data_IF_340135850988
#
_entry.id   IF_340135850988
#
_cell.length_a   1.000
_cell.length_b   1.000
_cell.length_c   1.000
_cell.angle_alpha   90.00
_cell.angle_beta   90.00
_cell.angle_gamma   90.00
#
_symmetry.space_group_name_H-M   'P 1'
#
loop_
_entity.id
_entity.type
_entity.pdbx_description
1 polymer ?
#
# COMPACT_ATOMS: atom_id res chain seq x y z
N UNK A 1 31.26 33.39 -44.72
CA UNK A 1 30.62 33.46 -42.95
C UNK A 1 30.75 32.57 -42.43
N UNK A 2 31.64 32.50 -41.50
CA UNK A 2 31.86 31.94 -40.59
C UNK A 2 31.31 32.45 -39.35
N UNK A 3 30.31 31.05 -39.22
CA UNK A 3 29.81 31.41 -37.93
C UNK A 3 30.34 30.94 -36.72
N UNK A 4 30.62 32.19 -35.69
CA UNK A 4 31.34 31.60 -34.90
C UNK A 4 30.58 31.91 -33.88
N UNK A 5 30.64 30.36 -32.69
CA UNK A 5 30.09 29.99 -32.01
C UNK A 5 30.28 30.69 -30.87
N UNK A 6 30.19 32.06 -30.32
CA UNK A 6 30.79 32.78 -29.09
C UNK A 6 30.03 32.33 -27.97
N UNK A 7 28.92 32.32 -28.16
CA UNK A 7 28.20 31.80 -26.60
C UNK A 7 28.48 30.06 -26.49
N UNK A 8 28.94 29.23 -27.13
CA UNK A 8 29.08 28.27 -26.74
C UNK A 8 30.82 27.88 -26.28
N UNK A 9 31.59 29.05 -26.67
CA UNK A 9 32.74 28.64 -26.38
C UNK A 9 33.04 29.00 -24.89
N UNK A 10 31.81 29.66 -24.25
CA UNK A 10 31.87 30.13 -22.64
C UNK A 10 31.31 28.44 -22.08
N UNK A 11 30.20 28.14 -22.57
CA UNK A 11 29.80 26.89 -22.14
C UNK A 11 30.95 25.82 -22.11
N UNK A 12 31.50 26.04 -22.99
CA UNK A 12 33.11 24.64 -23.85
C UNK A 12 33.84 24.95 -22.21
N UNK A 13 34.06 26.02 -22.14
CA UNK A 13 35.07 26.12 -20.51
C UNK A 13 34.69 25.97 -19.12
N UNK A 14 33.38 25.77 -19.05
CA UNK A 14 32.37 25.36 -17.75
C UNK A 14 31.94 23.92 -17.98
N UNK A 15 32.09 22.92 -19.19
CA UNK A 15 31.88 21.61 -19.01
C UNK A 15 30.20 21.29 -19.23
N UNK A 16 29.65 22.46 -20.18
CA UNK A 16 28.32 22.51 -20.13
C UNK A 16 27.22 22.34 -21.01
N UNK A 17 28.21 21.78 -22.36
CA UNK A 17 27.58 21.40 -23.63
C UNK A 17 27.79 20.35 -23.74
N UNK A 18 26.33 19.85 -23.90
CA UNK A 18 26.52 18.01 -25.22
C UNK A 18 27.84 17.96 -25.73
N UNK A 19 27.83 16.82 -25.65
CA UNK A 19 29.09 15.63 -26.09
C UNK A 19 29.13 16.01 -27.67
N UNK A 20 27.90 16.11 -28.29
CA UNK A 20 28.24 16.44 -29.36
C UNK A 20 28.01 17.76 -30.05
N UNK A 21 27.77 18.85 -29.06
CA UNK A 21 28.00 20.10 -28.93
C UNK A 21 29.54 20.52 -29.30
N UNK A 22 30.28 20.02 -27.93
CA UNK A 22 31.67 20.04 -27.62
C UNK A 22 32.21 19.60 -28.46
N UNK A 23 31.81 18.18 -29.25
CA UNK A 23 33.35 18.20 -30.50
C UNK A 23 32.76 18.89 -31.57
N UNK A 24 31.65 19.56 -32.11
CA UNK A 24 31.36 20.38 -33.49
C UNK A 24 32.44 21.83 -32.78
N UNK A 25 32.41 22.62 -31.29
CA UNK A 25 33.39 23.90 -30.82
C UNK A 25 34.80 23.15 -31.13
N UNK A 26 35.02 22.25 -30.95
CA UNK A 26 36.70 21.06 -30.51
C UNK A 26 36.87 21.88 -31.98
N UNK A 27 36.30 21.29 -33.02
CA UNK A 27 36.28 20.88 -34.39
C UNK A 27 36.61 22.31 -35.32
N UNK A 28 35.76 23.59 -34.18
CA UNK A 28 36.11 24.60 -34.83
C UNK A 28 37.18 24.94 -34.61
N UNK A 29 37.53 24.91 -33.11
CA UNK A 29 38.99 25.48 -32.27
C UNK A 29 40.13 25.38 -33.48
N UNK A 30 40.11 23.64 -33.58
CA UNK A 30 41.17 23.39 -34.58
C UNK A 30 41.52 24.12 -35.96
N UNK A 31 40.18 25.08 -36.06
CA UNK A 31 40.49 25.48 -37.61
C UNK A 31 40.20 27.08 -37.59
N UNK A 32 39.76 27.49 -36.24
CA UNK A 32 39.29 29.05 -36.20
C UNK A 32 40.49 29.89 -35.49
N UNK A 33 41.52 30.57 -35.79
CA UNK A 33 42.21 31.58 -34.47
C UNK A 33 41.53 32.23 -34.00
N UNK A 34 40.87 33.19 -34.11
CA UNK A 34 39.96 34.26 -33.72
C UNK A 34 38.79 33.29 -32.84
N UNK A 35 38.10 31.91 -32.66
CA UNK A 35 38.03 31.82 -31.39
C UNK A 35 38.69 31.06 -30.58
N UNK A 36 39.77 30.63 -30.59
CA UNK A 36 41.48 30.07 -29.81
C UNK A 36 41.93 31.32 -29.01
N UNK A 37 41.72 32.26 -29.72
CA UNK A 37 42.14 33.85 -29.00
C UNK A 37 41.39 34.06 -28.07
N UNK A 38 39.73 33.99 -28.26
CA UNK A 38 38.48 33.92 -27.70
C UNK A 38 38.54 33.19 -26.26
N UNK A 39 38.68 31.68 -26.33
CA UNK A 39 38.98 30.91 -25.59
C UNK A 39 40.12 31.07 -24.73
N UNK A 40 41.38 31.48 -24.76
CA UNK A 40 42.90 32.16 -24.57
C UNK A 40 42.69 32.99 -23.12
N UNK A 41 42.00 34.18 -24.03
CA UNK A 41 41.24 35.50 -23.12
C UNK A 41 40.69 34.54 -22.18
N UNK A 42 39.52 34.03 -22.59
CA UNK A 42 39.08 33.86 -21.61
C UNK A 42 38.90 32.88 -20.12
N UNK A 43 40.13 32.19 -20.73
CA UNK A 43 40.96 31.36 -19.58
C UNK A 43 41.81 32.24 -18.65
N UNK A 44 42.54 33.48 -19.55
CA UNK A 44 42.61 33.93 -18.76
C UNK A 44 42.55 35.12 -17.41
N UNK A 45 41.26 35.09 -18.04
CA UNK A 45 39.99 35.76 -17.29
C UNK A 45 39.72 34.67 -15.93
N UNK A 46 39.80 33.49 -16.17
CA UNK A 46 39.23 32.58 -14.84
C UNK A 46 40.30 32.33 -14.20
N UNK A 47 42.10 32.07 -14.92
CA UNK A 47 43.31 32.38 -14.09
C UNK A 47 43.10 33.29 -13.35
N UNK A 48 42.77 34.41 -13.76
CA UNK A 48 43.24 35.85 -12.82
C UNK A 48 41.95 35.66 -11.69
N UNK A 49 40.69 35.52 -12.30
CA UNK A 49 40.09 35.37 -10.82
C UNK A 49 40.11 34.33 -10.08
N UNK A 50 40.41 33.69 -10.23
CA UNK A 50 40.82 32.16 -9.09
C UNK A 50 42.00 32.72 -8.33
N UNK A 51 42.86 33.38 -9.13
CA UNK A 51 43.98 33.74 -8.07
C UNK A 51 43.18 35.16 -7.15
N UNK A 52 42.41 35.81 -7.66
CA UNK A 52 42.07 37.11 -6.85
C UNK A 52 41.69 36.43 -5.83
N UNK A 53 40.49 35.30 -6.23
CA UNK A 53 40.00 34.75 -4.75
C UNK A 53 40.32 33.38 -3.87
N UNK A 54 41.30 33.14 -4.28
CA UNK A 54 42.34 32.07 -3.54
C UNK A 54 41.96 32.38 -2.05
N UNK A 55 42.70 33.98 -1.51
CA UNK A 55 42.54 33.64 -0.08
C UNK A 55 41.14 34.09 0.42
N UNK A 56 40.31 33.97 -0.56
CA UNK A 56 38.79 33.90 0.71
C UNK A 56 39.06 32.87 1.37
N UNK A 57 38.24 33.08 2.61
CA UNK A 57 38.60 31.57 3.66
C UNK A 57 36.34 31.57 3.49
N UNK A 58 36.35 30.10 3.26
CA UNK A 58 34.92 30.10 3.48
C UNK A 58 34.63 30.22 5.44
N UNK A 59 33.28 30.73 5.45
CA UNK A 59 32.91 31.04 6.74
C UNK A 59 33.16 29.76 7.79
N UNK A 60 33.67 30.33 8.89
CA UNK A 60 33.41 28.64 10.06
C UNK A 60 31.98 28.47 9.92
N UNK A 61 32.26 26.65 9.62
CA UNK A 61 31.13 25.78 9.61
C UNK A 61 30.00 25.99 8.16
N UNK A 62 30.75 26.07 7.55
CA UNK A 62 30.07 25.90 5.98
C UNK A 62 30.03 24.58 5.38
N UNK A 63 30.85 23.81 5.67
CA UNK A 63 31.06 22.33 5.19
C UNK A 63 29.95 21.44 6.10
N UNK A 64 30.07 22.04 7.31
CA UNK A 64 29.30 21.25 8.23
C UNK A 64 28.07 21.49 8.16
N UNK A 65 27.23 22.60 7.66
CA UNK A 65 26.21 23.17 7.38
C UNK A 65 25.83 22.40 5.84
N UNK A 66 26.61 22.06 4.73
CA UNK A 66 26.47 21.48 3.48
C UNK A 66 26.03 19.88 3.74
N UNK A 67 26.72 19.43 4.60
CA UNK A 67 26.90 18.10 5.26
C UNK A 67 25.41 17.78 5.39
N UNK A 68 24.70 18.48 6.44
CA UNK A 68 23.76 18.51 7.48
C UNK A 68 22.71 18.54 5.97
N UNK A 69 22.48 19.87 5.39
CA UNK A 69 21.50 19.70 3.76
C UNK A 69 21.54 18.79 3.24
N UNK A 70 22.79 18.20 2.61
CA UNK A 70 22.86 16.58 1.97
C UNK A 70 22.46 15.38 2.87
N UNK A 71 22.63 15.31 3.62
CA UNK A 71 22.20 14.11 4.93
C UNK A 71 20.90 14.60 4.91
N UNK A 72 19.74 15.42 4.97
CA UNK A 72 18.32 15.96 4.95
C UNK A 72 17.99 15.39 4.13
N UNK A 73 18.23 15.79 2.83
CA UNK A 73 17.61 15.67 1.25
C UNK A 73 17.74 14.19 1.18
N UNK A 74 18.55 12.90 1.43
CA UNK A 74 19.12 11.71 1.41
C UNK A 74 18.22 10.98 2.36
N UNK A 75 17.06 11.14 3.42
CA UNK A 75 16.52 10.14 4.10
C UNK A 75 15.18 10.02 3.95
N UNK A 76 14.99 9.21 2.92
CA UNK A 76 13.43 8.79 2.64
C UNK A 76 13.29 7.58 4.30
N UNK A 77 14.38 7.17 5.09
CA UNK A 77 14.99 5.80 5.81
C UNK A 77 13.88 6.34 7.22
N UNK A 78 13.58 7.57 7.53
CA UNK A 78 12.63 7.30 8.69
C UNK A 78 11.44 7.15 8.47
N UNK A 79 10.65 7.16 7.49
CA UNK A 79 8.99 6.90 7.04
C UNK A 79 9.16 5.15 6.92
N UNK A 80 9.59 4.65 6.62
CA UNK A 80 9.65 3.05 6.77
C UNK A 80 9.71 2.65 7.96
N UNK A 81 10.65 3.26 8.47
CA UNK A 81 11.37 2.78 10.14
C UNK A 81 9.71 3.15 10.95
N UNK A 82 9.10 4.19 10.97
CA UNK A 82 8.01 4.84 11.72
C UNK A 82 6.74 3.79 11.63
N UNK A 83 6.70 3.34 9.84
CA UNK A 83 5.28 2.80 9.12
C UNK A 83 5.80 1.00 9.92
N UNK A 84 6.64 0.90 9.07
CA UNK A 84 6.78 -0.85 10.31
C UNK A 84 6.81 -0.57 12.09
N UNK A 85 7.09 0.12 12.36
CA UNK A 85 6.64 0.29 13.96
C UNK A 85 5.04 0.46 14.35
N UNK A 86 4.60 1.33 13.09
CA UNK A 86 3.09 1.40 13.01
C UNK A 86 2.09 -0.50 13.25
N UNK A 87 2.89 -0.86 12.20
CA UNK A 87 2.37 -2.20 12.22
C UNK A 87 2.39 -3.03 13.20
N UNK A 88 3.52 -3.07 13.64
CA UNK A 88 3.75 -3.95 15.19
C UNK A 88 2.69 -3.74 16.05
N UNK A 89 2.98 -2.50 16.63
CA UNK A 89 1.97 -1.95 17.18
C UNK A 89 -0.04 -2.11 17.30
N UNK A 90 -0.37 -2.10 15.60
CA UNK A 90 -1.45 -2.42 15.41
C UNK A 90 -1.30 -4.24 15.37
N UNK A 91 -0.64 -4.49 15.02
CA UNK A 91 -1.11 -5.94 15.34
C UNK A 91 -1.13 -6.76 16.78
N UNK A 92 -0.39 -5.82 17.54
CA UNK A 92 -0.70 -6.64 19.45
C UNK A 92 -2.05 -6.34 19.69
N UNK A 93 -2.73 -5.60 19.62
CA UNK A 93 -3.86 -6.15 19.93
C UNK A 93 -4.67 -7.13 19.46
N UNK A 94 -4.76 -6.91 17.85
CA UNK A 94 -5.15 -7.74 17.31
C UNK A 94 -4.86 -9.15 17.48
N UNK A 95 -3.57 -9.81 17.59
CA UNK A 95 -3.26 -11.22 18.05
C UNK A 95 -3.61 -11.18 19.23
N UNK A 96 -3.48 -10.54 20.23
CA UNK A 96 -4.38 -10.46 21.62
C UNK A 96 -5.54 -10.88 21.79
N UNK A 97 -6.47 -9.98 20.98
CA UNK A 97 -8.08 -10.54 20.76
C UNK A 97 -8.03 -11.88 20.22
N UNK A 98 -7.36 -12.35 19.20
CA UNK A 98 -7.48 -13.55 18.67
C UNK A 98 -6.87 -14.93 20.08
N UNK A 99 -5.97 -14.61 20.56
CA UNK A 99 -5.50 -15.56 21.95
C UNK A 99 -6.63 -15.82 22.69
N UNK A 100 -7.68 -14.75 23.05
CA UNK A 100 -8.39 -14.66 23.65
C UNK A 100 -9.64 -15.01 23.74
N UNK A 101 -9.94 -15.03 22.49
CA UNK A 101 -11.46 -14.92 21.89
C UNK A 101 -11.62 -16.39 21.46
N UNK A 102 -10.59 -17.13 20.74
CA UNK A 102 -10.81 -17.68 20.03
C UNK A 102 -10.96 -19.35 20.66
N UNK A 103 -10.37 -19.56 21.83
CA UNK A 103 -10.75 -20.58 23.32
C UNK A 103 -11.99 -20.06 23.62
N UNK A 104 -12.28 -19.09 23.72
CA UNK A 104 -13.93 -18.50 24.38
C UNK A 104 -14.63 -19.50 23.12
N UNK A 105 -14.72 -18.89 22.17
CA UNK A 105 -15.61 -19.76 21.04
C UNK A 105 -15.30 -21.01 20.59
N UNK A 106 -14.08 -21.39 20.67
CA UNK A 106 -14.56 -22.92 20.49
C UNK A 106 -14.52 -23.90 21.93
N UNK A 107 -15.11 -23.47 22.74
CA UNK A 107 -16.03 -24.24 24.62
C UNK A 107 -17.28 -23.92 23.89
N UNK A 108 -17.58 -22.53 23.45
CA UNK A 108 -18.73 -22.20 23.22
C UNK A 108 -19.61 -23.20 22.04
N UNK A 109 -18.85 -23.72 21.39
CA UNK A 109 -19.11 -24.08 20.08
C UNK A 109 -19.11 -25.98 20.27
N UNK A 110 -18.21 -26.28 20.74
CA UNK A 110 -18.22 -27.30 21.60
C UNK A 110 -19.64 -27.83 22.64
N UNK A 111 -19.67 -26.67 23.76
CA UNK A 111 -21.08 -26.55 24.77
C UNK A 111 -21.84 -26.98 23.95
N UNK A 112 -22.73 -26.00 23.14
CA UNK A 112 -23.32 -25.89 21.88
C UNK A 112 -24.05 -27.41 20.93
N UNK A 113 -22.64 -27.79 20.77
CA UNK A 113 -23.08 -29.32 19.68
C UNK A 113 -23.20 -30.26 20.86
N UNK A 114 -22.47 -30.10 22.19
CA UNK A 114 -22.82 -31.52 22.93
C UNK A 114 -24.14 -31.45 23.36
N UNK A 115 -25.03 -30.07 24.03
CA UNK A 115 -26.16 -29.78 24.21
C UNK A 115 -27.23 -30.08 22.80
N UNK A 116 -26.95 -30.03 21.85
CA UNK A 116 -27.69 -29.94 20.85
C UNK A 116 -27.87 -31.83 20.45
N UNK A 117 -26.94 -32.34 20.72
CA UNK A 117 -26.82 -33.78 21.01
C UNK A 117 -27.25 -34.56 21.68
N UNK A 118 -27.22 -34.26 23.36
CA UNK A 118 -28.03 -34.27 24.04
C UNK A 118 -29.45 -34.53 24.53
N UNK A 119 -30.06 -33.11 23.73
CA UNK A 119 -31.52 -32.73 23.33
C UNK A 119 -32.05 -33.58 22.52
N UNK A 120 -31.39 -34.19 21.29
CA UNK A 120 -31.70 -34.90 20.55
C UNK A 120 -31.97 -36.45 20.84
N UNK A 121 -30.67 -36.61 21.77
CA UNK A 121 -31.16 -37.76 22.22
C UNK A 121 -32.24 -38.06 23.53
N UNK A 122 -32.38 -37.42 24.02
CA UNK A 122 -33.43 -37.05 25.19
C UNK A 122 -35.16 -36.81 24.34
N UNK A 123 -34.90 -36.43 23.40
CA UNK A 123 -36.08 -36.53 22.70
C UNK A 123 -36.12 -37.73 21.61
N UNK A 124 -34.93 -38.19 21.16
CA UNK A 124 -35.72 -39.36 20.65
C UNK A 124 -35.87 -40.51 21.87
N UNK A 125 -35.67 -40.51 22.93
CA UNK A 125 -35.95 -41.45 24.17
C UNK A 125 -36.97 -41.28 24.32
N UNK A 126 -37.53 -40.22 24.25
CA UNK A 126 -38.94 -39.44 25.16
C UNK A 126 -39.75 -40.35 24.12
N UNK A 127 -39.87 -39.94 22.55
CA UNK A 127 -40.79 -40.43 21.99
C UNK A 127 -40.89 -42.04 21.58
N UNK A 128 -39.34 -43.02 22.12
CA UNK A 128 -39.66 -44.35 22.21
C UNK A 128 -40.65 -44.27 23.56
N UNK A 129 -39.82 -43.99 25.01
CA UNK A 129 -40.88 -44.13 26.15
C UNK A 129 -42.28 -44.05 26.43
N UNK A 130 -42.70 -42.74 25.08
CA UNK A 130 -44.10 -42.81 25.51
C UNK A 130 -44.78 -42.77 24.77
N UNK A 131 -45.11 -44.08 23.77
CA UNK A 131 -45.76 -44.03 22.89
C UNK A 131 -47.03 -43.79 22.36
N UNK A 132 -48.22 -43.59 23.40
CA UNK A 132 -49.51 -43.03 23.85
C UNK A 132 -49.55 -42.04 23.23
N UNK A 133 -48.44 -41.05 23.35
CA UNK A 133 -48.44 -39.47 23.64
C UNK A 133 -48.23 -39.49 21.97
N UNK A 134 -47.35 -40.05 21.23
CA UNK A 134 -47.16 -39.35 20.01
C UNK A 134 -47.90 -40.30 19.07
N UNK A 135 -48.69 -41.37 19.40
CA UNK A 135 -49.67 -41.53 18.80
C UNK A 135 -50.61 -40.69 18.33
N UNK A 136 -51.03 -40.17 19.55
CA UNK A 136 -52.04 -39.43 19.87
C UNK A 136 -52.17 -37.99 19.16
N UNK A 137 -50.76 -37.47 19.31
CA UNK A 137 -50.45 -36.28 18.50
C UNK A 137 -50.54 -36.31 16.91
N UNK A 138 -49.93 -37.74 16.56
CA UNK A 138 -49.72 -38.29 15.27
C UNK A 138 -51.58 -38.43 14.60
N UNK A 139 -52.21 -38.80 15.25
CA UNK A 139 -53.64 -39.20 15.09
C UNK A 139 -54.57 -37.76 14.71
N UNK A 140 -54.50 -36.48 15.66
CA UNK A 140 -54.56 -35.64 15.79
C UNK A 140 -54.09 -34.73 14.78
N UNK A 141 -52.71 -34.86 14.15
CA UNK A 141 -52.72 -34.34 12.83
C UNK A 141 -53.18 -34.64 12.07
N UNK A 142 -53.36 -36.06 11.55
CA UNK A 142 -53.98 -36.56 10.58
C UNK A 142 -55.89 -36.11 10.30
N UNK A 143 -56.07 -35.85 11.42
CA UNK A 143 -57.28 -35.56 11.60
C UNK A 143 -57.30 -34.24 10.90
N UNK A 144 -56.83 -33.05 11.41
CA UNK A 144 -56.53 -31.49 11.11
C UNK A 144 -56.06 -31.84 9.46
N UNK A 145 -55.28 -32.66 8.58
CA UNK A 145 -54.86 -32.82 7.64
C UNK A 145 -56.17 -32.74 7.10
N UNK A 146 -57.15 -34.00 6.68
CA UNK A 146 -58.18 -34.84 6.53
C UNK A 146 -58.98 -33.30 6.40
N UNK A 147 -59.69 -32.99 7.52
CA UNK A 147 -60.76 -31.62 7.51
C UNK A 147 -60.09 -30.70 7.23
N UNK A 148 -58.65 -30.35 6.50
CA UNK A 148 -58.43 -29.40 5.65
C UNK A 148 -58.87 -29.31 4.38
N UNK A 149 -57.97 -30.69 4.34
CA UNK A 149 -58.02 -30.92 2.51
C UNK A 149 -59.92 -31.20 2.12
N UNK A 150 -60.61 -31.26 3.11
CA UNK A 150 -61.74 -31.99 3.07
C UNK A 150 -62.79 -30.81 2.69
N UNK A 151 -62.43 -29.60 3.47
CA UNK A 151 -62.85 -28.24 3.51
C UNK A 151 -62.32 -27.84 2.22
N UNK A 152 -61.25 -27.63 1.75
CA UNK A 152 -60.39 -27.38 0.22
C UNK A 152 -61.06 -27.44 -0.69
N UNK A 153 -61.44 -29.06 -0.84
CA UNK A 153 -62.10 -29.65 -1.96
C UNK A 153 -63.34 -29.47 -1.99
N UNK A 154 -64.07 -29.13 -0.66
CA UNK A 154 -65.55 -28.43 -1.02
C UNK A 154 -65.88 -26.87 -1.32
N UNK A 155 -64.43 -26.00 -1.07
CA UNK A 155 -64.66 -24.72 -1.17
C UNK A 155 -64.29 -25.04 -2.89
N UNK A 156 -63.49 -25.72 -3.48
CA UNK A 156 -63.48 -25.72 -4.85
C UNK A 156 -64.39 -26.08 -5.70
N UNK A 157 -65.26 -26.86 -5.55
CA UNK A 157 -66.35 -27.31 -5.83
C UNK A 157 -67.52 -26.40 -5.90
N UNK A 158 -67.88 -25.38 -4.61
CA UNK A 158 -68.75 -24.24 -4.82
C UNK A 158 -68.43 -23.26 -5.68
N UNK A 159 -67.01 -22.73 -6.03
CA UNK A 159 -66.50 -21.74 -6.79
C UNK A 159 -66.50 -22.25 -7.72
N UNK A 160 -66.77 -23.75 -8.43
CA UNK A 160 -66.58 -24.33 -9.80
C UNK A 160 -68.53 -24.77 -10.88
N UNK A 161 -69.29 -23.86 -9.79
CA UNK A 161 -70.46 -24.20 -10.23
C UNK A 161 -71.14 -22.61 -10.67
#
# INVERSE_FOLDING_TARGET
MHNHPEEQLSAYLDDELEEVERQQVEAHLETCESCQAIVDDLLGLKHEFRLTFAAVEAPMNLENRVLLTLREEETPQKSVRYWLAAILIAMLPLASLYLFAGPIALKLLHGGYKLIVTLLYMASHFILSVPVLSASTIMLAIIILVTSGYSLKRLLQANAG
#
